data_IF_252062001344
#
_entry.id   IF_252062001344
#
_cell.length_a   1.000
_cell.length_b   1.000
_cell.length_c   1.000
_cell.angle_alpha   90.00
_cell.angle_beta   90.00
_cell.angle_gamma   90.00
#
_symmetry.space_group_name_H-M   'P 1'
#
loop_
_entity.id
_entity.type
_entity.pdbx_description
1 polymer ?
#
# COMPACT_ATOMS: atom_id res chain seq x y z
N UNK A 1 -17.86 -14.91 -7.10
CA UNK A 1 -18.34 -14.00 -8.36
C UNK A 1 -17.17 -13.38 -9.50
N UNK A 2 -16.06 -14.40 -9.18
CA UNK A 2 -14.81 -14.48 -10.00
C UNK A 2 -14.55 -15.78 -10.68
N UNK A 3 -15.24 -16.78 -10.78
CA UNK A 3 -14.56 -18.34 -11.33
C UNK A 3 -15.93 -18.51 -12.02
N UNK A 4 -15.79 -19.50 -13.00
CA UNK A 4 -16.72 -20.07 -14.01
C UNK A 4 -17.63 -20.94 -13.27
N UNK A 5 -18.91 -20.22 -14.24
CA UNK A 5 -19.66 -21.51 -13.34
C UNK A 5 -19.46 -22.55 -14.09
N UNK A 6 -20.04 -23.69 -13.17
CA UNK A 6 -20.02 -25.05 -13.52
C UNK A 6 -18.48 -25.99 -12.71
N UNK A 7 -17.45 -24.99 -12.24
CA UNK A 7 -16.36 -25.41 -12.10
C UNK A 7 -16.45 -26.30 -11.00
N UNK A 8 -16.05 -27.91 -10.98
CA UNK A 8 -15.51 -28.34 -9.62
C UNK A 8 -15.00 -28.31 -8.76
N UNK A 9 -15.87 -28.63 -7.47
CA UNK A 9 -15.24 -28.36 -6.36
C UNK A 9 -14.90 -29.74 -5.41
N UNK A 10 -14.69 -30.43 -6.53
CA UNK A 10 -14.18 -32.04 -5.73
C UNK A 10 -12.49 -32.26 -5.45
N UNK A 11 -12.08 -31.26 -4.74
CA UNK A 11 -10.69 -30.70 -4.88
C UNK A 11 -10.15 -30.09 -3.34
N UNK A 12 -9.40 -30.16 -2.70
CA UNK A 12 -8.61 -29.79 -1.24
C UNK A 12 -8.18 -28.36 -2.10
N UNK A 13 -8.56 -26.87 -1.55
CA UNK A 13 -8.14 -25.98 -2.23
C UNK A 13 -7.45 -25.34 -0.82
N UNK A 14 -5.81 -24.80 -0.93
CA UNK A 14 -5.76 -24.31 0.09
C UNK A 14 -4.86 -22.62 0.19
N UNK A 15 -4.87 -22.07 0.84
CA UNK A 15 -4.47 -20.76 0.62
C UNK A 15 -2.87 -19.95 1.52
N UNK A 16 -2.27 -19.29 1.23
CA UNK A 16 -0.65 -19.10 1.89
C UNK A 16 -1.59 -17.97 2.91
N UNK A 17 -1.14 -17.70 4.14
CA UNK A 17 -2.27 -17.12 5.48
C UNK A 17 -0.49 -16.69 5.97
N UNK A 18 -0.68 -15.19 7.05
CA UNK A 18 -0.08 -14.89 7.79
C UNK A 18 1.36 -14.34 7.44
N UNK A 19 1.74 -14.92 6.15
CA UNK A 19 3.25 -14.65 5.81
C UNK A 19 3.30 -13.05 5.05
N UNK A 20 2.07 -12.46 4.69
CA UNK A 20 1.77 -11.01 3.97
C UNK A 20 1.70 -9.75 4.95
N UNK A 21 1.67 -9.93 6.04
CA UNK A 21 1.15 -8.58 7.31
C UNK A 21 2.14 -7.78 6.75
N UNK A 22 3.22 -8.06 7.68
CA UNK A 22 5.05 -7.11 7.27
C UNK A 22 5.16 -6.17 5.69
N UNK A 23 5.19 -7.24 5.19
CA UNK A 23 5.55 -6.95 3.36
C UNK A 23 4.34 -6.01 3.29
N UNK A 24 3.10 -5.94 3.47
CA UNK A 24 2.16 -5.30 2.93
C UNK A 24 2.29 -3.93 3.74
N UNK A 25 2.48 -3.83 5.05
CA UNK A 25 2.72 -2.92 5.93
C UNK A 25 4.05 -1.98 5.35
N UNK A 26 5.03 -2.41 5.41
CA UNK A 26 6.11 -1.33 4.17
C UNK A 26 5.96 -1.05 3.03
N UNK A 27 4.80 -1.92 2.12
CA UNK A 27 4.42 -1.48 0.78
C UNK A 27 3.52 -0.24 1.28
N UNK A 28 2.72 -0.67 2.09
CA UNK A 28 1.67 1.33 2.16
C UNK A 28 2.28 1.94 3.03
N UNK A 29 3.04 2.24 4.29
CA UNK A 29 4.02 3.08 4.70
C UNK A 29 4.94 3.75 3.43
N UNK A 30 5.19 2.83 2.91
CA UNK A 30 6.19 3.47 1.61
C UNK A 30 5.26 4.42 0.31
N UNK A 31 3.90 4.11 -0.21
CA UNK A 31 3.54 4.61 -0.64
C UNK A 31 2.73 5.82 0.27
N UNK A 32 2.25 5.63 1.35
CA UNK A 32 1.67 6.66 1.56
C UNK A 32 2.70 8.33 2.27
N UNK A 33 3.90 7.85 2.31
CA UNK A 33 4.96 8.65 2.54
C UNK A 33 5.28 9.29 1.59
N UNK A 34 5.64 8.50 0.05
CA UNK A 34 5.94 8.52 -1.22
C UNK A 34 4.88 9.43 -1.27
N UNK A 35 3.94 9.57 -1.30
CA UNK A 35 2.49 10.38 -1.64
C UNK A 35 2.90 11.64 -0.69
N UNK A 36 2.72 11.63 0.46
CA UNK A 36 2.76 13.01 1.24
C UNK A 36 4.08 13.88 0.64
N UNK A 37 5.03 13.48 0.68
CA UNK A 37 6.38 14.09 0.47
C UNK A 37 6.31 14.10 -1.16
N UNK A 38 5.85 13.90 -1.96
CA UNK A 38 5.57 14.45 -3.41
C UNK A 38 7.00 13.60 -4.22
N UNK A 39 7.34 12.81 -3.80
CA UNK A 39 8.36 12.03 -3.78
C UNK A 39 9.03 12.26 -6.00
N UNK A 40 7.90 11.35 -6.36
CA UNK A 40 8.21 11.23 -7.57
C UNK A 40 7.92 13.21 -8.24
N UNK A 41 6.86 13.98 -7.46
CA UNK A 41 7.51 15.01 -8.28
C UNK A 41 8.17 16.12 -8.42
N UNK A 42 9.18 15.47 -6.88
CA UNK A 42 10.38 16.21 -6.79
C UNK A 42 11.22 15.18 -7.36
N UNK A 43 11.20 14.14 -7.67
CA UNK A 43 12.73 13.53 -9.11
C UNK A 43 12.15 14.39 -10.27
N UNK A 44 10.84 14.21 -10.71
CA UNK A 44 11.25 15.29 -12.11
C UNK A 44 11.69 16.79 -12.09
N UNK A 45 11.58 17.31 -10.92
CA UNK A 45 11.98 18.60 -10.51
C UNK A 45 13.56 18.50 -10.20
N UNK A 46 14.05 17.55 -10.47
CA UNK A 46 15.64 16.30 -9.72
C UNK A 46 15.82 16.70 -11.79
N UNK A 47 15.44 16.27 -12.66
CA UNK A 47 15.34 15.48 -13.93
C UNK A 47 15.60 16.80 -14.33
N UNK A 48 14.73 17.82 -14.41
CA UNK A 48 14.51 18.99 -15.15
C UNK A 48 15.85 20.09 -14.70
N UNK A 49 16.23 19.87 -13.74
CA UNK A 49 17.49 20.50 -13.07
C UNK A 49 16.80 22.21 -12.31
N UNK A 50 15.51 21.75 -11.57
CA UNK A 50 14.75 23.13 -10.86
C UNK A 50 14.74 22.63 -9.40
N UNK A 51 14.80 23.54 -8.83
CA UNK A 51 14.91 23.88 -7.88
C UNK A 51 13.97 24.03 -6.74
N UNK A 52 12.63 23.08 -6.51
CA UNK A 52 11.26 23.15 -5.93
C UNK A 52 11.51 23.02 -4.65
N UNK A 53 11.17 24.42 -3.80
CA UNK A 53 11.23 24.54 -2.45
C UNK A 53 10.22 23.89 -1.55
N UNK A 54 8.68 23.85 -2.30
CA UNK A 54 7.61 23.92 -1.58
C UNK A 54 7.77 22.41 -0.74
N UNK A 55 7.49 22.84 0.44
CA UNK A 55 7.65 22.04 1.39
C UNK A 55 6.62 20.76 1.56
N UNK A 56 7.25 19.47 1.76
CA UNK A 56 6.50 18.13 1.93
C UNK A 56 5.75 17.94 2.91
N UNK A 57 4.39 17.38 2.67
CA UNK A 57 3.59 17.34 4.18
C UNK A 57 4.00 15.96 4.96
N UNK A 58 3.61 16.24 6.26
CA UNK A 58 3.67 15.04 7.13
C UNK A 58 2.97 13.98 7.37
N UNK A 59 2.87 12.76 7.27
CA UNK A 59 1.98 11.83 7.81
C UNK A 59 1.56 12.06 9.07
N UNK A 60 1.89 12.43 10.25
CA UNK A 60 1.90 13.11 11.71
C UNK A 60 0.41 13.95 11.37
N UNK A 61 -0.58 13.55 12.10
CA UNK A 61 -2.03 14.05 12.22
C UNK A 61 -2.97 13.49 11.38
N UNK A 62 -2.40 12.94 9.87
CA UNK A 62 -3.17 12.39 9.18
C UNK A 62 -3.76 11.33 9.80
N UNK A 63 -5.13 11.08 9.02
CA UNK A 63 -5.86 9.48 9.38
C UNK A 63 -6.28 9.22 8.11
N UNK A 64 -5.53 7.67 8.50
CA UNK A 64 -5.61 6.36 7.74
C UNK A 64 -6.98 5.75 7.75
N UNK A 65 -7.74 5.39 6.79
CA UNK A 65 -8.98 4.33 6.98
C UNK A 65 -8.59 2.88 6.43
N UNK A 66 -7.99 1.60 7.06
CA UNK A 66 -8.33 0.73 7.06
C UNK A 66 -8.92 -0.29 6.82
N UNK A 67 -9.30 -0.50 5.45
CA UNK A 67 -11.00 -1.02 5.23
C UNK A 67 -10.37 -3.55 5.50
N UNK A 68 -10.93 -3.53 6.17
CA UNK A 68 -10.75 -5.07 6.15
C UNK A 68 -9.67 -5.10 7.50
N UNK A 69 -9.82 -5.95 8.80
CA UNK A 69 -8.88 -5.87 10.12
C UNK A 69 -8.52 -7.43 10.43
N UNK A 70 -7.99 -8.07 9.07
CA UNK A 70 -7.62 -9.56 8.92
C UNK A 70 -6.26 -9.19 9.58
N UNK A 71 -4.91 -10.19 9.55
CA UNK A 71 -3.49 -9.94 9.76
C UNK A 71 -2.97 -9.11 8.93
N UNK A 72 -3.45 -9.09 7.83
CA UNK A 72 -2.81 -7.76 7.08
C UNK A 72 -3.44 -6.39 7.82
N UNK A 73 -4.35 -6.33 7.21
CA UNK A 73 -5.00 -4.83 8.19
C UNK A 73 -4.25 -4.43 9.58
N UNK A 74 -4.46 -5.35 10.49
CA UNK A 74 -3.57 -5.53 11.86
C UNK A 74 -2.48 -4.90 11.82
N UNK A 75 -1.72 -5.64 10.77
CA UNK A 75 -0.26 -4.96 10.70
C UNK A 75 0.27 -3.65 10.17
N UNK A 76 -0.54 -3.82 9.51
CA UNK A 76 -0.66 -1.45 8.68
C UNK A 76 -1.02 -0.53 9.46
N UNK A 77 -1.83 -1.21 10.67
CA UNK A 77 -2.47 -0.24 11.83
C UNK A 77 -0.94 -0.24 12.85
#
# INVERSE_FOLDING_TARGET
PLLIPGLSRDYRLTRAVGIFGQVMAEFVLTYMLGHEREVLARLMSQVERKWDNRPGQSLAGRKALIVGAGDIGQRVA
#
